data_IF_648617550605
#
_entry.id   IF_648617550605
#
_cell.length_a   1.000
_cell.length_b   1.000
_cell.length_c   1.000
_cell.angle_alpha   90.00
_cell.angle_beta   90.00
_cell.angle_gamma   90.00
#
_symmetry.space_group_name_H-M   'P 1'
#
loop_
_entity.id
_entity.type
_entity.pdbx_description
1 polymer ?
#
# COMPACT_ATOMS: atom_id res chain seq x y z
N UNK A 1 0.08 -10.84 16.90
CA UNK A 1 0.97 -9.67 16.37
C UNK A 1 1.49 -9.10 17.76
N UNK A 2 2.31 -8.45 17.74
CA UNK A 2 3.33 -8.01 18.66
C UNK A 2 4.09 -6.43 17.84
N UNK A 3 4.94 -5.83 18.82
CA UNK A 3 5.88 -4.85 18.59
C UNK A 3 6.91 -5.09 17.04
N UNK A 4 7.42 -6.19 17.20
CA UNK A 4 7.91 -6.64 15.63
C UNK A 4 7.58 -6.19 14.60
N UNK A 5 6.18 -6.77 14.69
CA UNK A 5 5.22 -6.86 13.53
C UNK A 5 4.98 -5.46 13.29
N UNK A 6 4.73 -4.10 13.94
CA UNK A 6 3.58 -3.29 13.60
C UNK A 6 5.10 -2.49 13.72
N UNK A 7 6.02 -2.48 14.01
CA UNK A 7 7.44 -1.67 13.39
C UNK A 7 7.98 -2.19 12.00
N UNK A 8 7.68 -3.23 11.60
CA UNK A 8 8.09 -3.43 10.40
C UNK A 8 7.00 -3.06 9.31
N UNK A 9 5.91 -3.67 9.30
CA UNK A 9 4.82 -3.87 8.79
C UNK A 9 4.53 -2.37 7.81
N UNK A 10 4.87 -1.19 7.59
CA UNK A 10 5.08 -0.14 6.92
C UNK A 10 5.43 -0.16 5.70
N UNK A 11 6.69 -1.08 6.05
CA UNK A 11 7.11 -1.38 4.73
C UNK A 11 6.66 -2.47 3.65
N UNK A 12 6.22 -3.15 4.41
CA UNK A 12 5.36 -4.78 3.83
C UNK A 12 4.02 -3.87 3.14
N UNK A 13 3.62 -3.18 3.43
CA UNK A 13 2.14 -2.51 3.27
C UNK A 13 2.00 -1.39 1.77
N UNK A 14 3.55 -1.64 2.10
CA UNK A 14 4.06 -0.26 0.65
C UNK A 14 4.67 -1.10 -0.60
N UNK A 15 5.02 -2.34 -0.30
CA UNK A 15 5.62 -2.94 -1.03
C UNK A 15 5.50 -3.28 -2.46
N UNK A 16 3.90 -3.69 -2.12
CA UNK A 16 3.41 -3.89 -4.09
C UNK A 16 3.19 -3.10 -4.80
N UNK A 17 3.21 -1.84 -4.44
CA UNK A 17 3.34 -0.49 -4.81
C UNK A 17 5.01 0.22 -5.62
N UNK A 18 5.87 0.09 -4.75
CA UNK A 18 7.26 -0.05 -4.79
C UNK A 18 7.46 -0.89 -6.01
N UNK A 19 7.09 -2.71 -5.71
CA UNK A 19 7.37 -3.16 -7.06
C UNK A 19 6.87 -3.27 -7.89
N UNK A 20 5.75 -2.77 -8.20
CA UNK A 20 5.07 -2.53 -9.17
C UNK A 20 5.55 -1.17 -10.12
N UNK A 21 6.00 -0.02 -9.43
CA UNK A 21 6.44 1.26 -9.79
C UNK A 21 8.20 1.15 -10.60
N UNK A 22 9.07 -0.16 -10.19
CA UNK A 22 10.64 -0.68 -10.51
C UNK A 22 9.84 -1.65 -11.95
N UNK A 23 8.52 -2.36 -12.42
CA UNK A 23 8.70 -3.28 -13.19
C UNK A 23 8.28 -4.89 -12.85
N UNK A 24 8.31 -4.68 -11.46
CA UNK A 24 8.22 -6.19 -10.58
C UNK A 24 6.65 -6.30 -10.39
N UNK A 25 6.26 -7.45 -11.08
CA UNK A 25 4.96 -8.32 -10.32
C UNK A 25 5.27 -8.91 -8.80
N UNK A 26 4.17 -8.46 -7.69
CA UNK A 26 4.18 -9.17 -6.41
C UNK A 26 2.97 -9.87 -6.20
N UNK A 27 3.02 -10.35 -7.42
CA UNK A 27 1.81 -11.72 -7.85
C UNK A 27 2.59 -12.72 -8.11
N UNK A 28 4.07 -12.89 -8.88
CA UNK A 28 4.62 -13.93 -8.91
C UNK A 28 5.11 -14.18 -7.88
N UNK A 29 5.13 -13.69 -6.38
CA UNK A 29 5.98 -14.39 -5.53
C UNK A 29 4.89 -14.73 -4.12
N UNK A 30 3.53 -14.81 -4.34
CA UNK A 30 2.36 -15.38 -3.83
C UNK A 30 2.32 -17.03 -3.31
N UNK A 31 2.66 -17.43 -4.97
CA UNK A 31 2.96 -19.04 -4.65
C UNK A 31 4.28 -19.79 -4.15
N UNK A 32 4.82 -18.97 -3.78
CA UNK A 32 6.29 -19.45 -4.14
C UNK A 32 6.85 -18.72 -2.71
N UNK A 33 8.22 -19.02 -2.42
CA UNK A 33 8.81 -18.82 -1.22
C UNK A 33 8.73 -18.24 -0.32
N UNK A 34 7.83 -16.71 -0.96
CA UNK A 34 6.96 -15.48 -0.15
C UNK A 34 5.44 -16.30 0.81
N UNK A 35 5.08 -17.21 0.00
CA UNK A 35 3.52 -17.65 0.29
C UNK A 35 3.32 -17.06 1.70
N UNK A 36 4.58 -17.25 2.70
CA UNK A 36 3.72 -17.16 4.31
C UNK A 36 4.08 -15.57 4.53
N UNK A 37 5.02 -14.84 3.75
CA UNK A 37 4.72 -13.58 4.26
C UNK A 37 3.74 -13.00 3.63
N UNK A 38 3.29 -13.39 2.79
CA UNK A 38 1.85 -12.75 1.95
C UNK A 38 0.69 -13.30 2.79
N UNK A 39 0.81 -13.89 3.28
CA UNK A 39 -0.33 -14.71 4.72
C UNK A 39 -0.29 -13.57 5.48
N UNK A 40 1.15 -13.36 5.58
CA UNK A 40 1.41 -12.68 7.46
C UNK A 40 0.88 -11.24 7.11
N UNK A 41 1.21 -10.51 6.04
CA UNK A 41 0.92 -9.18 5.86
C UNK A 41 -0.56 -9.22 5.21
N UNK A 42 -1.11 -10.05 4.62
CA UNK A 42 -2.79 -10.07 4.09
C UNK A 42 -4.20 -9.88 6.40
N UNK A 43 -3.11 -10.90 6.86
CA UNK A 43 -3.31 -10.99 8.25
C UNK A 43 -3.01 -9.87 9.26
N UNK A 44 -2.20 -9.04 8.99
CA UNK A 44 -1.51 -7.70 9.48
C UNK A 44 -3.23 -6.71 9.36
N UNK A 45 -3.54 -6.92 8.44
CA UNK A 45 -5.01 -5.63 7.84
C UNK A 45 -5.83 -6.28 9.32
N UNK A 46 -6.25 -6.92 9.91
CA UNK A 46 -6.84 -8.04 11.00
C UNK A 46 -6.36 -7.38 12.50
N UNK A 47 -5.93 -6.15 12.32
CA UNK A 47 -5.38 -5.29 13.12
C UNK A 47 -6.24 -4.36 13.39
N UNK A 48 -6.92 -3.44 14.20
CA UNK A 48 -7.50 -2.41 13.77
C UNK A 48 -6.49 -0.81 13.59
N UNK A 49 -5.37 -1.45 14.78
CA UNK A 49 -4.68 -0.26 14.03
C UNK A 49 -3.74 0.03 12.91
N UNK A 50 -3.22 -1.05 12.28
CA UNK A 50 -2.94 -1.44 11.14
C UNK A 50 -4.12 -1.16 9.88
N UNK A 51 -5.21 -1.74 10.13
CA UNK A 51 -6.12 -1.20 8.86
C UNK A 51 -6.72 0.32 8.98
N UNK A 52 -6.96 0.75 9.86
CA UNK A 52 -7.16 1.92 10.07
C UNK A 52 -6.14 3.42 9.62
N UNK A 53 -5.01 2.42 9.49
CA UNK A 53 -3.64 3.78 9.04
C UNK A 53 -3.33 3.17 7.37
N UNK A 54 -4.07 1.98 7.20
CA UNK A 54 -3.31 1.30 5.76
C UNK A 54 -4.46 2.28 4.92
N UNK A 55 -3.65 2.32 3.39
CA UNK A 55 -3.99 2.93 2.57
C UNK A 55 -4.71 2.06 1.58
N UNK A 56 -5.40 2.57 0.17
CA UNK A 56 -5.66 1.60 -0.74
C UNK A 56 -4.02 1.59 -1.71
N UNK A 57 -3.55 0.55 -2.08
CA UNK A 57 -2.41 0.71 -2.75
C UNK A 57 -2.68 1.86 -4.01
N UNK A 58 -3.06 2.02 -4.75
CA UNK A 58 -3.37 2.78 -5.72
C UNK A 58 -2.94 4.44 -5.42
N UNK A 59 -3.54 4.13 -3.55
CA UNK A 59 -2.99 5.93 -2.92
C UNK A 59 -1.24 5.86 -2.85
N UNK A 60 -0.55 4.78 -2.86
CA UNK A 60 0.74 4.70 -2.94
C UNK A 60 1.70 4.95 -4.37
N UNK A 61 0.87 4.29 -5.22
CA UNK A 61 1.12 4.29 -6.60
C UNK A 61 1.17 5.88 -7.10
N UNK A 62 0.19 6.63 -6.97
CA UNK A 62 0.37 7.98 -7.20
C UNK A 62 1.23 8.61 -6.42
N UNK A 63 1.27 8.27 -5.22
CA UNK A 63 2.57 9.01 -4.70
C UNK A 63 3.70 9.08 -5.11
N UNK A 64 3.79 7.90 -5.36
CA UNK A 64 5.37 7.51 -6.22
C UNK A 64 6.15 7.87 -7.47
N UNK A 65 4.18 8.24 -8.25
CA UNK A 65 4.55 8.86 -8.94
C UNK A 65 4.73 10.25 -9.20
N UNK A 66 4.35 11.02 -8.17
CA UNK A 66 3.99 12.38 -8.19
C UNK A 66 5.60 12.64 -7.70
N UNK A 67 6.29 12.08 -6.64
CA UNK A 67 7.62 11.93 -6.41
C UNK A 67 8.55 11.84 -7.76
N UNK A 68 8.11 11.07 -8.15
CA UNK A 68 9.22 10.99 -9.67
C UNK A 68 9.13 11.96 -10.94
N UNK A 69 7.90 12.37 -10.96
CA UNK A 69 7.83 13.62 -11.84
C UNK A 69 7.70 14.94 -11.09
N UNK A 70 8.49 15.01 -9.95
CA UNK A 70 9.16 16.28 -9.54
C UNK A 70 8.07 17.05 -9.07
N UNK A 71 7.00 16.68 -9.07
CA UNK A 71 6.19 17.35 -8.31
C UNK A 71 4.87 16.70 -7.32
N UNK A 72 6.05 16.77 -6.25
CA UNK A 72 5.11 15.60 -5.17
C UNK A 72 3.35 15.99 -4.27
N UNK A 73 2.71 15.15 -4.80
CA UNK A 73 1.71 15.51 -3.59
C UNK A 73 1.57 15.17 -2.63
N UNK A 74 1.12 15.51 -1.21
CA UNK A 74 1.08 14.84 -0.03
C UNK A 74 -0.16 14.16 0.25
N UNK A 75 -1.02 15.13 -0.46
CA UNK A 75 -2.81 15.01 -0.58
C UNK A 75 -3.68 13.65 -1.07
N UNK A 76 -2.60 12.95 -1.85
CA UNK A 76 -3.36 11.96 -3.03
C UNK A 76 -4.51 11.42 -2.15
N UNK A 77 -4.18 10.81 -0.82
CA UNK A 77 -5.45 10.57 -0.52
C UNK A 77 -6.61 11.38 0.08
N UNK A 78 -6.34 12.55 0.02
CA UNK A 78 -7.90 13.24 -0.14
C UNK A 78 -8.16 13.74 -1.31
N UNK A 79 -7.37 13.65 -2.26
CA UNK A 79 -7.71 13.44 -3.64
C UNK A 79 -8.28 12.67 -5.12
N UNK A 80 -8.31 11.16 -4.21
CA UNK A 80 -8.91 10.35 -4.58
C UNK A 80 -10.30 10.46 -4.03
N UNK A 81 -10.29 10.50 -2.57
CA UNK A 81 -11.43 11.35 -1.80
C UNK A 81 -12.35 11.93 -2.50
N UNK A 82 -11.99 13.13 -3.19
CA UNK A 82 -12.87 14.14 -3.63
C UNK A 82 -13.18 13.81 -4.97
N UNK A 83 -12.63 13.23 -5.78
CA UNK A 83 -12.66 12.55 -7.23
C UNK A 83 -14.17 11.46 -6.77
N UNK A 84 -14.00 10.49 -6.16
CA UNK A 84 -15.04 9.30 -5.56
C UNK A 84 -16.71 10.39 -5.50
N UNK A 85 -16.78 11.41 -4.50
CA UNK A 85 -17.51 11.80 -4.18
C UNK A 85 -18.19 12.67 -5.44
N UNK A 86 -17.59 13.31 -6.33
CA UNK A 86 -18.18 14.05 -7.52
C UNK A 86 -18.46 13.08 -8.34
N UNK A 87 -18.35 11.59 -8.26
CA UNK A 87 -18.91 10.62 -9.42
C UNK A 87 -20.31 10.43 -9.18
N UNK A 88 -20.70 10.87 -7.64
CA UNK A 88 -22.05 10.22 -7.18
C UNK A 88 -22.66 11.57 -7.45
N UNK A 89 -22.99 12.63 -8.35
CA UNK A 89 -24.16 13.53 -8.68
C UNK A 89 -24.26 13.54 -9.95
#
# INVERSE_FOLDING_TARGET
>A
MGFCDLMIYPWFDRAPAYLKTVGIDYTDYQDGSLAQLTIWRNRMLSDPAVRDSSYPEGCYVKMLESRRSGKPSPDVGLDIQKAALLHIK
#
